data_IF_337119779070
#
_entry.id   IF_337119779070
#
_cell.length_a   1.000
_cell.length_b   1.000
_cell.length_c   1.000
_cell.angle_alpha   90.00
_cell.angle_beta   90.00
_cell.angle_gamma   90.00
#
_symmetry.space_group_name_H-M   'P 1'
#
loop_
_entity.id
_entity.type
_entity.pdbx_description
1 polymer ?
#
# COMPACT_ATOMS: atom_id res chain seq x y z
N UNK A 1 -25.69 -4.92 -12.88
CA UNK A 1 -25.63 -5.20 -10.95
C UNK A 1 -23.97 -5.18 -10.36
N UNK A 2 -23.55 -6.24 -11.23
CA UNK A 2 -22.43 -7.11 -10.56
C UNK A 2 -21.27 -5.93 -11.16
N UNK A 3 -21.08 -5.80 -12.54
CA UNK A 3 -20.26 -4.93 -13.68
C UNK A 3 -20.27 -3.52 -11.90
N UNK A 4 -21.08 -2.95 -11.67
CA UNK A 4 -21.52 -1.48 -11.21
C UNK A 4 -20.73 -1.77 -9.94
N UNK A 5 -20.89 -2.89 -9.37
CA UNK A 5 -19.74 -2.99 -7.66
C UNK A 5 -18.34 -2.98 -7.90
N UNK A 6 -18.46 -3.78 -9.11
CA UNK A 6 -17.06 -3.40 -9.35
C UNK A 6 -16.18 -2.90 -9.91
N UNK A 7 -16.94 -1.46 -10.84
CA UNK A 7 -16.45 -0.23 -10.60
C UNK A 7 -16.41 0.82 -10.10
N UNK A 8 -17.09 0.76 -9.11
CA UNK A 8 -17.29 1.64 -7.57
C UNK A 8 -16.53 1.33 -6.85
N UNK A 9 -16.30 0.00 -6.47
CA UNK A 9 -15.67 -0.41 -5.39
C UNK A 9 -14.05 -0.53 -5.49
N UNK A 10 -14.14 -1.61 -6.20
CA UNK A 10 -12.74 -2.56 -6.88
C UNK A 10 -12.17 -1.64 -7.58
N UNK A 11 -12.53 -1.15 -8.59
CA UNK A 11 -11.70 -0.18 -9.76
C UNK A 11 -10.89 0.76 -9.33
N UNK A 12 -11.40 1.65 -7.83
CA UNK A 12 -11.10 2.61 -7.13
C UNK A 12 -9.79 1.82 -6.30
N UNK A 13 -9.94 1.20 -5.66
CA UNK A 13 -9.20 0.27 -4.58
C UNK A 13 -8.07 0.16 -5.73
N UNK A 14 -8.18 -0.71 -6.86
CA UNK A 14 -7.16 -1.28 -7.64
C UNK A 14 -6.10 0.23 -7.58
N UNK A 15 -6.64 1.00 -8.49
CA UNK A 15 -6.46 2.49 -8.86
C UNK A 15 -5.52 2.96 -7.18
N UNK A 16 -6.00 3.13 -6.01
CA UNK A 16 -5.16 3.56 -5.43
C UNK A 16 -3.90 3.17 -5.27
N UNK A 17 -3.87 1.77 -4.75
CA UNK A 17 -2.61 0.65 -4.45
C UNK A 17 -1.80 0.20 -5.43
N UNK A 18 -2.47 0.02 -7.39
CA UNK A 18 -1.17 0.34 -7.69
C UNK A 18 -0.74 1.87 -8.37
N UNK A 19 -0.91 2.43 -8.45
CA UNK A 19 -0.85 4.50 -8.61
C UNK A 19 -0.22 4.55 -7.54
N UNK A 20 -1.04 5.00 -6.79
CA UNK A 20 -0.88 5.44 -5.64
C UNK A 20 0.78 4.30 -4.73
N UNK A 21 0.54 2.95 -5.13
CA UNK A 21 2.06 2.30 -5.00
C UNK A 21 2.93 2.65 -5.75
N UNK A 22 2.77 2.86 -6.86
CA UNK A 22 4.19 3.27 -7.78
C UNK A 22 4.74 4.27 -7.19
N UNK A 23 3.74 5.43 -7.15
CA UNK A 23 4.12 6.78 -6.03
C UNK A 23 5.26 5.95 -4.66
N UNK A 24 4.41 5.47 -3.85
CA UNK A 24 5.15 5.34 -2.46
C UNK A 24 6.07 4.29 -2.74
N UNK A 25 6.44 3.04 -3.72
CA UNK A 25 8.10 2.82 -3.73
C UNK A 25 8.72 3.76 -4.53
N UNK A 26 8.28 4.29 -5.32
CA UNK A 26 9.25 5.47 -5.90
C UNK A 26 9.87 6.46 -4.65
N UNK A 27 9.19 6.72 -3.89
CA UNK A 27 9.09 7.49 -2.49
C UNK A 27 10.31 6.80 -1.64
N UNK A 28 10.52 5.27 -1.82
CA UNK A 28 11.11 4.59 -0.54
C UNK A 28 12.64 4.37 -1.43
N UNK A 29 12.63 4.18 -2.52
CA UNK A 29 13.63 4.34 -3.89
C UNK A 29 14.58 5.43 -3.46
N UNK A 30 13.78 6.70 -3.37
CA UNK A 30 14.67 8.16 -3.58
C UNK A 30 15.37 7.57 -1.98
N UNK A 31 14.66 7.45 -0.63
CA UNK A 31 15.19 7.42 0.40
C UNK A 31 16.67 6.95 0.75
N UNK A 32 16.46 5.32 0.10
CA UNK A 32 17.61 4.36 0.20
C UNK A 32 18.63 5.07 -0.64
N UNK A 33 18.32 5.43 -1.91
CA UNK A 33 19.39 6.36 -2.84
C UNK A 33 20.12 7.58 -2.61
N UNK A 34 19.24 8.59 -1.58
CA UNK A 34 19.80 9.48 -1.22
C UNK A 34 20.33 9.48 0.62
N UNK A 35 20.81 8.09 0.99
CA UNK A 35 21.34 7.47 2.04
C UNK A 35 19.99 7.87 3.37
N UNK A 36 19.00 8.64 3.39
CA UNK A 36 18.08 9.11 4.30
C UNK A 36 18.06 8.05 5.30
N UNK A 37 17.92 6.34 4.08
CA UNK A 37 17.26 5.36 4.88
C UNK A 37 18.30 4.32 4.68
N UNK A 38 19.84 4.40 5.07
CA UNK A 38 20.55 3.80 5.13
C UNK A 38 20.71 2.43 5.82
N UNK A 39 19.98 1.21 4.36
CA UNK A 39 20.23 -0.25 4.61
C UNK A 39 21.12 -1.00 5.77
N UNK A 40 22.62 -0.23 5.57
CA UNK A 40 23.75 -0.63 6.50
C UNK A 40 23.14 -0.70 8.37
N UNK A 41 22.56 0.14 8.71
CA UNK A 41 21.83 0.26 9.83
C UNK A 41 20.91 -0.58 10.42
N UNK A 42 20.71 -1.22 12.05
CA UNK A 42 19.74 -1.87 11.76
C UNK A 42 18.22 -0.97 11.94
N UNK A 43 18.53 0.00 12.58
CA UNK A 43 17.19 0.56 12.99
C UNK A 43 16.38 0.85 11.85
N UNK A 44 17.45 1.76 10.63
CA UNK A 44 16.84 1.72 9.42
C UNK A 44 16.01 1.01 8.23
N UNK A 45 16.47 -0.51 8.61
CA UNK A 45 15.72 -2.10 8.26
C UNK A 45 14.47 -2.06 8.90
N UNK A 46 14.72 -1.91 10.42
CA UNK A 46 13.17 -2.05 10.90
C UNK A 46 12.29 -0.93 10.60
N UNK A 47 12.95 0.19 9.74
CA UNK A 47 11.89 1.16 9.40
C UNK A 47 11.50 1.00 7.93
N UNK A 48 12.35 0.35 7.20
CA UNK A 48 11.61 -0.05 5.52
C UNK A 48 10.63 -1.52 5.98
N UNK A 49 10.67 -2.20 6.79
CA UNK A 49 9.91 -3.63 7.01
C UNK A 49 8.54 -2.26 7.45
N UNK A 50 9.09 -1.72 8.48
CA UNK A 50 7.32 -0.92 8.75
C UNK A 50 6.79 -0.06 7.86
N UNK A 51 7.37 0.23 6.94
CA UNK A 51 6.86 1.17 5.65
C UNK A 51 6.19 0.17 4.90
N UNK A 52 7.26 -0.50 4.46
CA UNK A 52 6.43 -1.55 3.25
C UNK A 52 5.30 -2.53 3.79
N UNK A 53 5.69 -2.54 5.23
CA UNK A 53 4.37 -3.48 6.24
C UNK A 53 3.04 -3.45 6.44
N UNK A 54 3.72 -1.52 6.54
CA UNK A 54 2.21 -0.57 6.83
C UNK A 54 1.49 -0.41 5.61
N UNK A 55 2.16 -0.14 4.25
CA UNK A 55 1.24 -0.10 3.09
C UNK A 55 0.83 -1.42 2.74
N UNK A 56 1.36 -2.70 2.84
CA UNK A 56 0.06 -4.02 2.89
C UNK A 56 -0.93 -4.06 3.76
N UNK A 57 -0.42 -3.77 5.02
CA UNK A 57 -1.41 -3.61 6.18
C UNK A 57 -2.29 -3.17 5.98
N UNK A 58 -2.29 -2.05 5.49
CA UNK A 58 -3.74 -0.75 5.28
C UNK A 58 -4.38 -1.38 4.02
N UNK A 59 -3.71 -2.02 3.25
CA UNK A 59 -4.14 -2.49 1.52
C UNK A 59 -4.90 -4.28 2.21
N UNK A 60 -4.99 -4.47 2.87
CA UNK A 60 -5.58 -5.73 3.14
C UNK A 60 -6.69 -5.54 4.02
N UNK A 61 -6.51 -4.69 5.47
CA UNK A 61 -7.45 -3.76 6.12
C UNK A 61 -8.57 -3.16 5.29
N UNK A 62 -8.01 -2.29 4.59
CA UNK A 62 -8.95 -2.01 3.00
C UNK A 62 -10.25 -2.52 2.58
N UNK A 63 -9.20 -4.21 1.96
CA UNK A 63 -9.77 -4.95 0.95
C UNK A 63 -10.85 -6.02 2.21
N UNK A 64 -10.56 -5.94 3.22
CA UNK A 64 -11.38 -6.59 4.25
C UNK A 64 -12.62 -5.93 4.26
N UNK A 65 -12.34 -4.58 5.05
CA UNK A 65 -13.41 -3.45 4.96
C UNK A 65 -14.73 -3.63 3.66
N UNK A 66 -13.67 -3.47 2.69
CA UNK A 66 -14.69 -3.79 1.26
C UNK A 66 -15.52 -5.08 1.24
N UNK A 67 -14.93 -6.10 1.73
CA UNK A 67 -15.72 -7.46 1.52
C UNK A 67 -16.71 -7.17 3.17
N UNK A 68 -16.64 -7.04 3.92
CA UNK A 68 -16.84 -6.50 5.17
C UNK A 68 -18.61 -5.77 5.16
N UNK A 69 -18.37 -4.67 4.37
CA UNK A 69 -19.21 -3.80 3.46
C UNK A 69 -20.05 -4.32 2.75
N UNK A 70 -19.75 -5.71 1.49
CA UNK A 70 -20.82 -5.64 0.77
C UNK A 70 -21.07 -7.03 1.46
N UNK A 71 -20.47 -7.93 2.12
CA UNK A 71 -20.89 -8.93 2.52
C UNK A 71 -21.85 -9.58 4.55
N UNK A 72 -22.04 -8.34 4.91
CA UNK A 72 -21.80 -8.61 6.26
C UNK A 72 -22.91 -7.35 6.54
#
# INVERSE_FOLDING_TARGET
MILQSIIQTWLPFIYLYVVGGLFFFVGIYIIIKSDSLNLKKKQHRFWLRVLIGGFFFFMFLHAFLIISALYL
#
